data_IF_920021516977
#
_entry.id   IF_920021516977
#
_cell.length_a   1.000
_cell.length_b   1.000
_cell.length_c   1.000
_cell.angle_alpha   90.00
_cell.angle_beta   90.00
_cell.angle_gamma   90.00
#
_symmetry.space_group_name_H-M   'P 1'
#
loop_
_entity.id
_entity.type
_entity.pdbx_description
1 polymer ?
#
# COMPACT_ATOMS: atom_id res chain seq x y z
N UNK A 1 -5.05 -55.36 -40.23
CA UNK A 1 -5.27 -54.97 -38.92
C UNK A 1 -5.00 -54.40 -38.05
N UNK A 2 -3.40 -54.94 -37.72
CA UNK A 2 -2.40 -54.20 -36.79
C UNK A 2 -2.14 -52.43 -37.12
N UNK A 3 -2.34 -52.03 -38.38
CA UNK A 3 -2.21 -50.75 -38.37
C UNK A 3 -2.62 -49.86 -37.78
N UNK A 4 -4.57 -50.44 -38.22
CA UNK A 4 -5.96 -49.35 -37.35
C UNK A 4 -5.73 -49.54 -35.76
N UNK A 5 -4.73 -50.65 -35.57
CA UNK A 5 -4.85 -50.72 -33.80
C UNK A 5 -3.99 -49.48 -33.38
N UNK A 6 -2.82 -49.46 -34.45
CA UNK A 6 -1.60 -48.96 -33.66
C UNK A 6 -1.56 -47.10 -33.90
N UNK A 7 -2.89 -47.20 -35.23
CA UNK A 7 -2.95 -45.44 -35.25
C UNK A 7 -4.00 -44.70 -34.11
N UNK A 8 -5.28 -45.53 -34.21
CA UNK A 8 -6.57 -45.43 -32.69
C UNK A 8 -5.63 -45.26 -31.19
N UNK A 9 -4.44 -46.02 -31.09
CA UNK A 9 -3.73 -45.83 -29.48
C UNK A 9 -3.07 -44.44 -29.84
N UNK A 10 -2.38 -43.89 -30.96
CA UNK A 10 -1.67 -42.64 -31.24
C UNK A 10 -2.69 -41.53 -31.24
N UNK A 11 -3.85 -41.42 -31.62
CA UNK A 11 -4.75 -40.49 -31.61
C UNK A 11 -5.19 -40.48 -30.21
N UNK A 12 -5.62 -41.66 -28.92
CA UNK A 12 -6.21 -41.42 -28.00
C UNK A 12 -5.01 -40.98 -27.36
N UNK A 13 -4.18 -41.33 -27.06
CA UNK A 13 -2.69 -40.67 -26.69
C UNK A 13 -2.65 -39.05 -26.62
N UNK A 14 -2.66 -38.89 -27.74
CA UNK A 14 -2.38 -37.31 -28.15
C UNK A 14 -3.98 -36.04 -27.28
N UNK A 15 -4.86 -37.09 -27.51
CA UNK A 15 -6.39 -36.64 -26.96
C UNK A 15 -6.09 -36.23 -25.42
N UNK A 16 -5.42 -37.29 -24.65
CA UNK A 16 -5.11 -37.86 -23.81
C UNK A 16 -4.10 -36.28 -22.66
N UNK A 17 -3.31 -35.81 -24.02
CA UNK A 17 -2.47 -34.43 -23.63
C UNK A 17 -2.86 -33.26 -23.86
N UNK A 18 -4.18 -33.01 -24.46
CA UNK A 18 -5.01 -31.92 -24.49
C UNK A 18 -5.93 -32.01 -23.21
N UNK A 19 -5.98 -32.63 -22.44
CA UNK A 19 -6.96 -32.38 -21.35
C UNK A 19 -6.17 -32.69 -20.38
N UNK A 20 -4.92 -31.76 -20.18
CA UNK A 20 -4.19 -31.44 -19.10
C UNK A 20 -4.49 -29.67 -18.52
N UNK A 21 -5.90 -29.58 -17.88
CA UNK A 21 -6.35 -28.91 -16.97
C UNK A 21 -5.52 -27.88 -16.46
N UNK A 22 -4.69 -26.93 -16.81
CA UNK A 22 -3.91 -26.15 -16.20
C UNK A 22 -5.37 -25.05 -15.34
N UNK A 23 -5.46 -26.04 -14.51
CA UNK A 23 -6.38 -25.33 -13.32
C UNK A 23 -5.57 -24.14 -13.03
N UNK A 24 -6.55 -22.91 -13.20
CA UNK A 24 -5.47 -21.78 -13.10
C UNK A 24 -4.86 -21.96 -11.48
N UNK A 25 -4.07 -22.00 -10.99
CA UNK A 25 -3.24 -21.93 -9.87
C UNK A 25 -3.99 -20.98 -8.85
N UNK A 26 -5.35 -21.06 -8.00
CA UNK A 26 -5.74 -20.50 -7.05
C UNK A 26 -4.64 -19.84 -6.24
N UNK A 27 -4.08 -19.08 -5.77
CA UNK A 27 -3.14 -18.56 -5.11
C UNK A 27 -4.32 -18.40 -3.70
N UNK A 28 -4.55 -19.46 -2.91
CA UNK A 28 -5.52 -19.07 -2.13
C UNK A 28 -4.55 -18.53 -0.91
N UNK A 29 -4.93 -17.62 -0.74
CA UNK A 29 -4.78 -16.62 0.23
C UNK A 29 -4.39 -17.27 1.90
N UNK A 30 -3.71 -17.07 2.56
CA UNK A 30 -3.50 -17.99 3.90
C UNK A 30 -4.40 -16.59 4.82
N UNK A 31 -4.82 -15.63 4.80
CA UNK A 31 -5.45 -14.79 6.03
C UNK A 31 -7.33 -14.54 5.23
N UNK A 32 -7.82 -14.25 6.57
CA UNK A 32 -8.93 -14.02 6.21
C UNK A 32 -9.06 -12.33 5.83
N UNK A 33 -10.00 -11.73 5.66
CA UNK A 33 -10.33 -10.50 5.56
C UNK A 33 -10.83 -10.50 7.17
N UNK A 34 -9.94 -9.24 7.65
CA UNK A 34 -9.97 -8.44 8.91
C UNK A 34 -8.61 -9.32 9.81
N UNK A 35 -8.04 -10.45 9.23
CA UNK A 35 -7.41 -10.67 9.81
C UNK A 35 -6.03 -9.62 10.13
N UNK A 36 -5.41 -9.77 11.44
CA UNK A 36 -4.70 -8.91 11.92
C UNK A 36 -3.17 -9.84 11.50
N UNK A 37 -2.59 -8.78 10.68
CA UNK A 37 -1.09 -9.88 9.92
C UNK A 37 0.46 -9.20 9.58
N UNK A 38 0.02 -7.64 10.38
CA UNK A 38 1.50 -7.13 10.85
C UNK A 38 0.88 -6.02 12.00
N UNK A 39 1.90 -5.33 12.12
CA UNK A 39 1.84 -4.40 13.07
C UNK A 39 2.87 -3.44 13.50
N UNK A 40 2.63 -1.88 13.52
CA UNK A 40 3.94 -0.91 13.75
C UNK A 40 3.54 -0.13 14.84
N UNK A 41 4.47 0.01 15.97
CA UNK A 41 4.68 0.45 17.17
C UNK A 41 3.20 0.13 17.89
N UNK A 42 2.42 -1.10 17.79
CA UNK A 42 1.52 -1.56 18.33
C UNK A 42 0.05 -1.25 17.32
N UNK A 43 0.22 -0.55 16.29
CA UNK A 43 -1.03 -0.48 15.59
C UNK A 43 -1.13 -1.46 14.61
N UNK A 44 -2.26 -2.40 14.24
CA UNK A 44 -2.82 -3.14 13.49
C UNK A 44 -2.04 -2.90 12.33
N UNK A 45 -1.78 -3.76 11.30
CA UNK A 45 -2.36 -3.90 9.94
C UNK A 45 -2.96 -5.33 9.49
N UNK A 46 -4.72 -5.09 8.87
CA UNK A 46 -5.30 -6.12 9.06
C UNK A 46 -5.52 -6.04 7.01
N UNK A 47 -5.36 -7.55 7.22
CA UNK A 47 -5.74 -8.05 5.32
C UNK A 47 -7.06 -7.53 5.04
N UNK A 48 -7.10 -6.87 3.85
CA UNK A 48 -8.60 -6.30 3.12
C UNK A 48 -9.34 -7.42 2.07
N UNK A 49 -8.63 -8.60 1.51
CA UNK A 49 -8.51 -9.29 0.69
C UNK A 49 -8.14 -8.29 -0.83
N UNK A 50 -9.36 -8.37 -1.31
CA UNK A 50 -9.59 -7.14 -2.80
C UNK A 50 -9.79 -5.93 -2.41
N UNK A 51 -8.34 -4.48 -3.42
CA UNK A 51 -8.01 -3.61 -3.06
C UNK A 51 -9.53 -2.51 -3.37
N UNK A 52 -10.83 -2.89 -3.75
CA UNK A 52 -12.28 -2.53 -3.63
C UNK A 52 -12.74 -2.62 -2.61
N UNK A 53 -12.39 -3.86 -1.70
CA UNK A 53 -13.17 -4.27 -1.04
C UNK A 53 -13.12 -3.65 0.69
N UNK A 54 -14.67 -3.39 0.84
CA UNK A 54 -15.18 -2.27 1.75
C UNK A 54 -16.54 -2.69 2.54
N UNK A 55 -15.66 -3.09 4.22
CA UNK A 55 -16.76 -3.81 5.32
C UNK A 55 -17.40 -2.64 5.90
N UNK A 56 -16.67 -1.69 6.55
CA UNK A 56 -17.64 -0.53 7.54
C UNK A 56 -16.83 1.11 7.24
N UNK A 57 -17.68 1.64 7.31
CA UNK A 57 -16.97 2.83 8.56
C UNK A 57 -16.33 2.85 9.84
N UNK A 58 -14.98 2.95 9.87
CA UNK A 58 -14.17 2.74 10.96
C UNK A 58 -14.12 4.05 12.02
N UNK A 59 -14.59 4.15 13.01
CA UNK A 59 -14.57 5.50 14.07
C UNK A 59 -13.64 5.48 14.90
N UNK A 60 -13.17 6.03 16.00
CA UNK A 60 -12.11 5.87 17.05
C UNK A 60 -13.63 6.11 18.22
N UNK A 61 -13.16 5.48 19.37
CA UNK A 61 -14.35 5.91 20.58
C UNK A 61 -14.54 7.22 20.26
N UNK A 62 -13.66 8.33 20.43
CA UNK A 62 -13.82 9.77 20.02
C UNK A 62 -15.06 10.00 18.89
N UNK A 63 -15.09 8.98 17.98
CA UNK A 63 -15.78 9.68 16.71
C UNK A 63 -14.80 10.39 16.10
N UNK A 64 -14.14 10.52 15.87
CA UNK A 64 -13.13 10.50 14.96
C UNK A 64 -13.21 9.31 13.87
N UNK A 65 -13.73 9.78 12.33
CA UNK A 65 -13.20 9.04 11.84
C UNK A 65 -12.22 8.72 10.66
N UNK A 66 -11.59 7.13 11.05
CA UNK A 66 -10.88 6.58 10.26
C UNK A 66 -10.83 6.74 9.42
N UNK A 67 -11.25 6.14 8.54
CA UNK A 67 -11.77 5.45 7.34
C UNK A 67 -12.54 4.11 7.06
N UNK A 68 -12.27 3.65 6.06
CA UNK A 68 -13.29 2.55 5.33
C UNK A 68 -12.15 1.14 5.88
N UNK A 69 -12.77 0.52 6.64
CA UNK A 69 -12.27 -1.16 6.75
C UNK A 69 -11.62 -1.49 5.60
N UNK A 70 -10.52 -2.45 5.28
CA UNK A 70 -9.07 -2.01 5.90
C UNK A 70 -8.04 -1.69 4.86
N UNK A 71 -8.84 -0.41 3.93
CA UNK A 71 -7.86 0.94 3.23
C UNK A 71 -6.96 1.32 3.44
N UNK A 72 -6.11 1.24 2.83
CA UNK A 72 -4.57 2.48 2.68
C UNK A 72 -5.11 3.31 4.01
N UNK A 73 -5.84 4.12 3.61
CA UNK A 73 -6.29 5.47 4.02
C UNK A 73 -6.52 5.17 5.80
N UNK A 74 -7.65 4.04 6.06
CA UNK A 74 -8.14 4.39 7.37
C UNK A 74 -6.97 3.51 7.95
N UNK A 75 -5.64 2.66 7.36
CA UNK A 75 -4.36 2.56 8.34
C UNK A 75 -4.03 3.58 8.86
N UNK A 76 -3.45 4.71 7.69
CA UNK A 76 -2.42 6.18 7.97
C UNK A 76 -3.05 6.63 8.98
N UNK A 77 -4.75 7.15 9.08
CA UNK A 77 -5.05 7.99 10.04
C UNK A 77 -5.05 6.91 11.19
N UNK A 78 -5.74 5.70 11.73
CA UNK A 78 -5.75 5.10 12.92
C UNK A 78 -4.01 4.90 13.18
N UNK A 79 -3.02 4.92 12.47
CA UNK A 79 -1.74 5.28 13.17
C UNK A 79 -1.26 6.30 13.70
N UNK A 80 -1.82 7.69 12.91
CA UNK A 80 -1.56 9.00 13.47
C UNK A 80 -2.56 9.09 14.91
N UNK A 81 -3.38 8.56 14.61
CA UNK A 81 -4.67 8.47 15.80
C UNK A 81 -3.78 7.53 16.91
N UNK A 82 -3.58 6.23 16.90
CA UNK A 82 -3.34 5.59 17.63
C UNK A 82 -1.93 6.06 18.45
N UNK A 83 -0.70 6.01 17.52
CA UNK A 83 0.33 6.38 18.00
C UNK A 83 1.14 7.86 18.53
N UNK A 84 0.24 8.38 17.40
CA UNK A 84 0.79 10.03 17.51
C UNK A 84 -0.14 10.96 18.36
N UNK A 85 -1.28 10.62 18.53
CA UNK A 85 -2.80 11.23 19.10
C UNK A 85 -2.90 12.30 17.86
N UNK A 86 -3.07 11.84 16.65
CA UNK A 86 -3.00 12.97 16.09
C UNK A 86 -4.28 12.72 15.03
N UNK A 87 -5.24 13.97 15.03
CA UNK A 87 -6.26 14.11 13.88
C UNK A 87 -6.20 14.86 12.91
N UNK A 88 -5.95 14.49 11.54
CA UNK A 88 -6.08 15.15 10.56
C UNK A 88 -7.25 16.20 10.45
N UNK A 89 -7.29 17.32 10.01
CA UNK A 89 -8.64 18.28 10.32
C UNK A 89 -9.52 17.77 9.25
N UNK A 90 -8.87 17.50 7.74
CA UNK A 90 -9.88 16.90 7.06
C UNK A 90 -9.71 15.57 6.57
N UNK A 91 -10.82 15.28 6.61
CA UNK A 91 -11.09 13.84 6.85
C UNK A 91 -11.45 13.04 5.81
N UNK A 92 -11.55 13.51 4.79
CA UNK A 92 -11.74 12.85 3.50
C UNK A 92 -10.79 13.15 2.27
N UNK A 93 -11.13 12.44 1.30
CA UNK A 93 -10.15 12.64 -0.24
C UNK A 93 -9.74 11.16 0.25
N UNK A 94 -9.39 10.35 -1.47
CA UNK A 94 -8.15 9.44 -1.68
C UNK A 94 -6.72 9.58 -1.16
N UNK A 95 -5.96 8.48 -1.33
CA UNK A 95 -4.90 8.65 -1.13
C UNK A 95 -4.03 9.22 -0.89
N UNK A 96 -4.00 9.74 -2.68
CA UNK A 96 -3.08 10.64 -3.50
C UNK A 96 -3.75 12.25 -2.88
N UNK A 97 -4.76 12.16 -2.31
CA UNK A 97 -5.19 13.72 -1.95
C UNK A 97 -4.97 14.12 -0.77
N UNK A 98 -3.86 13.30 0.08
CA UNK A 98 -3.03 13.36 1.06
C UNK A 98 -1.96 14.85 0.92
N UNK A 99 -1.50 14.61 -0.68
CA UNK A 99 -0.44 15.17 -1.19
C UNK A 99 -1.47 16.96 -1.95
N UNK A 100 -1.06 17.85 -1.14
CA UNK A 100 -0.93 19.18 -1.49
C UNK A 100 -0.38 19.41 -2.92
N UNK A 101 -1.01 19.77 -3.91
CA UNK A 101 0.18 20.29 -4.80
C UNK A 101 0.54 21.94 -4.89
N UNK A 102 1.29 22.05 -5.10
CA UNK A 102 2.00 23.41 -5.06
C UNK A 102 2.67 24.49 -3.65
N UNK A 103 2.63 23.19 -2.78
CA UNK A 103 3.28 23.60 -1.18
C UNK A 103 4.71 23.86 -1.75
N UNK A 104 5.44 24.65 -1.28
CA UNK A 104 6.85 24.31 -1.10
C UNK A 104 7.12 22.96 -0.47
N UNK A 105 8.09 22.21 -0.87
CA UNK A 105 9.04 21.71 0.23
C UNK A 105 9.06 22.01 1.55
N UNK A 106 8.59 21.60 2.61
CA UNK A 106 8.87 22.16 4.38
C UNK A 106 7.18 22.96 4.25
N UNK A 107 6.88 22.80 3.45
CA UNK A 107 5.59 23.30 4.20
C UNK A 107 4.27 22.83 4.93
N UNK A 108 3.41 23.32 5.41
CA UNK A 108 2.45 22.91 6.54
C UNK A 108 1.66 22.42 5.23
N UNK A 109 0.92 20.79 5.17
CA UNK A 109 0.03 21.07 4.68
C UNK A 109 -1.71 21.27 5.57
N UNK A 110 -2.32 22.34 5.80
CA UNK A 110 -3.43 22.49 6.85
C UNK A 110 -4.08 21.20 6.56
N UNK A 111 -4.40 20.79 5.78
CA UNK A 111 -5.60 19.65 5.27
C UNK A 111 -5.32 18.38 6.59
N UNK A 112 -4.09 17.96 6.46
CA UNK A 112 -3.42 16.88 7.54
C UNK A 112 -2.99 17.35 8.69
N UNK A 113 -2.48 18.83 9.10
CA UNK A 113 -1.95 18.99 10.17
C UNK A 113 -0.40 18.63 9.99
N UNK A 114 0.18 18.78 9.14
CA UNK A 114 1.55 18.01 8.76
C UNK A 114 2.07 18.90 7.91
N UNK A 115 3.50 18.97 8.36
CA UNK A 115 4.76 19.13 7.46
C UNK A 115 4.70 17.78 5.93
N UNK A 116 4.85 18.82 4.86
CA UNK A 116 4.83 18.45 3.62
C UNK A 116 6.37 18.09 3.17
N UNK A 117 6.62 17.34 2.75
CA UNK A 117 8.04 17.77 1.93
C UNK A 117 7.91 16.88 0.47
N UNK A 118 8.34 17.34 -0.16
CA UNK A 118 8.20 16.64 -2.06
C UNK A 118 9.11 15.55 -2.06
N UNK A 119 8.97 14.83 -3.01
CA UNK A 119 10.19 13.93 -3.56
C UNK A 119 10.68 14.27 -4.91
N UNK A 120 11.99 14.73 -5.17
CA UNK A 120 12.76 14.63 -3.69
C UNK A 120 12.97 15.90 -3.34
N UNK A 121 13.32 15.75 -1.45
CA UNK A 121 13.58 16.86 -0.66
C UNK A 121 15.21 17.02 -0.35
N UNK A 122 15.37 17.85 0.60
CA UNK A 122 16.54 18.61 1.04
C UNK A 122 16.64 17.63 2.28
N UNK A 123 15.31 17.50 3.01
CA UNK A 123 15.03 16.71 3.94
C UNK A 123 14.91 15.29 3.96
N UNK A 124 15.54 14.54 4.67
CA UNK A 124 15.34 12.90 4.74
C UNK A 124 14.08 12.73 5.36
N UNK A 125 14.08 11.30 4.68
CA UNK A 125 12.36 10.56 5.22
C UNK A 125 12.89 10.23 6.50
N UNK A 126 11.93 10.00 7.72
CA UNK A 126 11.95 9.43 8.70
C UNK A 126 10.91 8.45 9.25
N UNK A 127 11.03 7.38 9.77
CA UNK A 127 10.55 6.73 10.90
C UNK A 127 9.06 7.16 11.10
N UNK A 128 7.64 6.98 10.82
CA UNK A 128 6.71 7.26 11.15
C UNK A 128 5.76 8.33 10.03
N UNK A 129 6.53 8.92 9.00
CA UNK A 129 6.15 9.37 7.76
C UNK A 129 5.54 8.72 6.73
N UNK A 130 4.32 9.61 6.99
CA UNK A 130 3.26 9.31 5.82
C UNK A 130 3.38 9.19 4.42
N UNK A 131 3.80 8.47 3.33
CA UNK A 131 4.15 8.65 2.42
C UNK A 131 3.13 8.35 1.47
N UNK A 132 2.66 9.27 0.19
CA UNK A 132 1.69 9.62 -0.97
C UNK A 132 2.11 9.27 -2.14
N UNK A 133 1.72 7.74 -2.64
CA UNK A 133 1.65 7.39 -4.05
C UNK A 133 0.48 7.98 -4.82
N UNK A 134 1.02 8.42 -5.97
CA UNK A 134 0.54 8.69 -7.06
C UNK A 134 -0.46 7.86 -7.40
N UNK A 135 -1.48 8.12 -7.97
CA UNK A 135 -2.58 7.07 -8.83
C UNK A 135 -2.12 6.93 -10.28
N UNK A 136 -2.26 5.41 -10.65
CA UNK A 136 -2.81 4.56 -12.04
C UNK A 136 -3.55 4.85 -12.68
N UNK A 137 -3.47 4.14 -14.11
CA UNK A 137 -4.28 3.92 -14.82
C UNK A 137 -5.48 2.73 -13.91
N UNK A 138 -4.87 1.66 -13.38
CA UNK A 138 -5.47 0.74 -12.38
C UNK A 138 -5.89 1.19 -11.46
N UNK A 139 -5.01 1.87 -10.86
CA UNK A 139 -5.72 2.59 -9.22
C UNK A 139 -5.74 4.16 -9.28
N UNK A 140 -6.72 4.89 -9.51
CA UNK A 140 -6.75 5.93 -9.84
C UNK A 140 -7.28 7.11 -8.43
N UNK A 141 -6.50 6.28 -7.33
CA UNK A 141 -7.05 6.59 -6.11
C UNK A 141 -5.37 7.47 -5.22
N UNK A 142 -4.50 6.35 -5.94
CA UNK A 142 -3.50 6.41 -5.52
C UNK A 142 -2.63 5.16 -4.09
N UNK A 143 -2.38 5.56 -3.17
CA UNK A 143 -1.50 4.86 -2.10
C UNK A 143 -1.13 6.09 -1.12
N UNK A 144 -1.66 5.39 0.33
CA UNK A 144 -0.90 5.51 1.49
C UNK A 144 -0.12 4.87 2.20
N UNK A 145 1.14 4.85 3.09
CA UNK A 145 1.67 4.12 3.57
C UNK A 145 2.70 4.52 5.03
N UNK A 146 3.11 3.96 5.65
CA UNK A 146 3.64 4.36 6.83
C UNK A 146 4.93 4.01 6.63
N UNK A 147 6.64 5.05 6.76
CA UNK A 147 7.47 4.36 7.00
C UNK A 147 8.21 3.55 8.36
N UNK A 148 8.14 2.24 8.13
CA UNK A 148 8.38 1.94 9.63
C UNK A 148 9.84 1.51 9.53
N UNK A 149 10.48 1.93 8.59
CA UNK A 149 12.14 1.81 9.12
C UNK A 149 13.19 2.60 8.21
N UNK A 150 14.30 3.40 8.55
CA UNK A 150 15.44 3.79 7.17
C UNK A 150 16.41 3.02 7.54
N UNK A 151 17.20 2.90 6.47
CA UNK A 151 18.46 2.70 6.06
C UNK A 151 19.34 3.66 5.95
N UNK A 152 20.33 3.42 5.89
CA UNK A 152 21.94 3.79 5.08
C UNK A 152 21.22 4.85 3.59
N UNK A 153 20.51 3.28 2.31
CA UNK A 153 20.20 3.47 1.28
C UNK A 153 18.35 3.26 1.18
N UNK A 154 18.12 3.51 1.84
CA UNK A 154 16.33 2.78 1.69
C UNK A 154 15.88 3.03 2.61
N UNK A 155 14.50 2.82 2.55
CA UNK A 155 13.30 2.84 3.63
C UNK A 155 12.69 1.51 3.38
N UNK A 156 11.77 0.70 4.28
CA UNK A 156 10.37 0.22 4.56
C UNK A 156 9.51 0.97 4.92
N UNK A 157 8.38 1.14 4.24
CA UNK A 157 6.84 1.32 4.55
C UNK A 157 6.61 -0.02 4.74
N UNK A 158 5.08 0.24 5.75
CA UNK A 158 4.07 -0.55 6.46
C UNK A 158 2.83 0.14 5.65
N UNK A 159 1.90 -0.76 5.24
CA UNK A 159 0.78 -0.55 4.72
C UNK A 159 -0.42 -1.71 4.29
N UNK A 160 -1.41 -1.13 4.58
CA UNK A 160 -2.29 -1.90 4.25
C UNK A 160 -3.42 -1.38 2.65
N UNK A 161 -4.31 -2.78 2.32
CA UNK A 161 -4.89 -2.85 0.97
C UNK A 161 -3.63 -2.39 -0.23
N UNK A 162 -2.53 -3.30 -0.50
CA UNK A 162 -1.52 -2.92 -1.41
C UNK A 162 -2.15 -3.59 -2.46
N UNK A 163 -2.70 -4.51 -2.63
CA UNK A 163 -3.13 -5.51 -3.52
C UNK A 163 -3.59 -6.67 -2.33
N UNK A 164 -3.92 -7.92 -3.39
CA UNK A 164 -4.55 -9.08 -1.93
C UNK A 164 -3.16 -9.93 -2.36
N UNK A 165 -2.30 -9.40 -3.15
CA UNK A 165 -1.17 -10.65 -3.15
C UNK A 165 0.33 -10.01 -2.57
N UNK A 166 -0.27 -8.74 -2.24
CA UNK A 166 1.53 -7.62 -1.92
C UNK A 166 1.52 -7.44 -0.64
N UNK A 167 2.57 -7.80 0.04
CA UNK A 167 3.08 -7.08 1.43
C UNK A 167 2.61 -6.46 2.14
N UNK A 168 2.57 -6.46 3.48
CA UNK A 168 2.50 -5.53 4.48
C UNK A 168 3.42 -4.42 4.59
N UNK A 169 4.89 -4.80 4.20
CA UNK A 169 5.53 -4.11 3.75
C UNK A 169 6.54 -4.34 2.69
N UNK A 170 7.05 -2.83 2.25
CA UNK A 170 7.72 -2.57 1.05
C UNK A 170 8.91 -1.91 1.12
N UNK A 171 10.45 -2.41 0.34
CA UNK A 171 11.57 -1.28 0.75
C UNK A 171 11.57 -0.41 -0.49
N UNK A 172 12.01 0.63 -0.54
CA UNK A 172 12.63 1.54 -1.32
C UNK A 172 13.89 1.85 -1.46
N UNK A 173 14.65 1.94 -2.64
CA UNK A 173 15.59 2.58 -2.50
C UNK A 173 15.96 4.15 -2.20
N UNK A 174 16.74 4.58 -1.55
CA UNK A 174 17.11 5.92 -1.41
C UNK A 174 18.23 6.51 -2.43
N UNK A 175 18.20 7.63 -3.03
CA UNK A 175 19.26 8.03 -4.14
C UNK A 175 19.19 9.82 -3.37
N UNK A 176 20.64 9.89 -3.30
CA UNK A 176 20.78 11.16 -2.96
C UNK A 176 21.81 11.70 -4.09
N UNK A 177 21.50 12.90 -4.55
CA UNK A 177 21.82 13.97 -5.41
C UNK A 177 21.79 15.40 -5.24
N UNK A 178 22.49 16.23 -5.07
CA UNK A 178 22.34 17.59 -5.29
C UNK A 178 22.14 18.23 -3.80
N UNK A 179 22.62 17.39 -2.61
CA UNK A 179 22.35 17.79 -1.90
C UNK A 179 20.46 17.45 -1.19
N UNK A 180 20.11 16.88 -2.06
CA UNK A 180 18.18 15.68 -2.29
C UNK A 180 18.42 14.54 -2.05
N UNK A 181 17.29 14.19 -1.35
CA UNK A 181 17.40 12.45 -1.28
C UNK A 181 15.88 12.58 -2.07
N UNK A 182 16.40 11.34 -2.48
CA UNK A 182 14.82 10.88 -3.66
C UNK A 182 14.03 9.47 -3.26
N UNK A 183 13.27 9.22 -2.57
CA UNK A 183 12.84 7.79 -2.59
C UNK A 183 12.08 7.35 -4.04
N UNK A 184 13.26 6.23 -4.77
CA UNK A 184 13.24 5.44 -5.56
C UNK A 184 11.69 4.61 -6.28
N UNK A 185 10.92 5.83 -6.58
CA UNK A 185 9.49 5.39 -7.07
C UNK A 185 8.91 6.61 -8.12
N UNK A 186 8.74 6.08 -9.21
CA UNK A 186 8.16 7.23 -9.80
C UNK A 186 6.83 7.76 -9.15
N UNK A 187 5.83 6.96 -8.88
CA UNK A 187 4.68 7.20 -7.76
C UNK A 187 4.83 8.13 -6.55
N UNK A 188 6.15 8.20 -6.05
CA UNK A 188 5.80 8.22 -4.81
C UNK A 188 5.66 10.36 -4.95
N UNK A 189 4.70 10.67 -5.00
CA UNK A 189 4.90 12.42 -4.58
C UNK A 189 5.63 12.92 -3.74
N UNK A 190 5.72 12.25 -2.33
CA UNK A 190 6.35 12.89 -1.26
C UNK A 190 5.67 12.38 0.09
N UNK A 191 6.13 12.70 1.11
CA UNK A 191 5.57 12.54 2.23
C UNK A 191 5.40 13.73 3.46
N UNK A 192 4.21 13.27 4.54
CA UNK A 192 3.82 13.75 5.33
C UNK A 192 4.76 13.73 6.74
N UNK A 193 4.99 14.69 7.44
CA UNK A 193 5.28 14.67 9.19
C UNK A 193 5.01 15.39 10.21
N UNK A 194 4.54 14.44 11.12
CA UNK A 194 4.01 15.27 12.33
C UNK A 194 4.94 16.07 12.74
N UNK A 195 5.21 17.57 13.13
CA UNK A 195 6.18 18.30 13.93
C UNK A 195 5.69 18.00 15.17
N UNK A 196 6.82 17.98 15.90
CA UNK A 196 7.17 17.55 17.22
C UNK A 196 6.18 18.01 18.11
#
# INVERSE_FOLDING_TARGET
MEYRIKFLIVIITILTLQFCSTAPLEKKYPFKISEAIDSLNGVKVFYNGETDNVTEVNFSSDKYLLGLKYQCVEFVKRYYYEYYKHKMPNVYGNAKDFFKTGLLDGEINTDRDLIQYSNPSSTKPQVGDLIVLSGTETNPYGHVAIISNVFENGIEIIQQNAGPFDPSREKYKLNYSNSKCEIMNKRILGWLRKSH
#
